data_IF_509607725378
#
_entry.id   IF_509607725378
#
_cell.length_a   1.000
_cell.length_b   1.000
_cell.length_c   1.000
_cell.angle_alpha   90.00
_cell.angle_beta   90.00
_cell.angle_gamma   90.00
#
_symmetry.space_group_name_H-M   'P 1'
#
loop_
_entity.id
_entity.type
_entity.pdbx_description
1 polymer ?
#
# COMPACT_ATOMS: atom_id res chain seq x y z
N UNK A 1 -13.68 1.02 -0.38
CA UNK A 1 -12.39 0.39 -1.08
C UNK A 1 -11.75 0.98 -2.12
N UNK A 2 -10.32 1.26 -2.53
CA UNK A 2 -10.02 1.12 -3.79
C UNK A 2 -10.35 1.12 -4.84
N UNK A 3 -10.15 1.70 -5.56
CA UNK A 3 -10.12 0.92 -7.06
C UNK A 3 -8.83 0.42 -7.06
N UNK A 4 -9.08 -0.14 -8.46
CA UNK A 4 -7.12 -0.47 -8.68
C UNK A 4 -6.12 0.10 -9.15
N UNK A 5 -6.97 1.30 -10.24
CA UNK A 5 -6.27 2.50 -10.63
C UNK A 5 -5.69 3.09 -9.28
N UNK A 6 -6.40 3.58 -8.13
CA UNK A 6 -6.09 3.88 -7.16
C UNK A 6 -4.89 3.78 -6.20
N UNK A 7 -5.28 2.63 -6.18
CA UNK A 7 -4.28 1.55 -5.29
C UNK A 7 -3.15 1.36 -5.71
N UNK A 8 -2.65 1.53 -7.66
CA UNK A 8 -1.31 1.21 -8.36
C UNK A 8 -1.00 2.39 -7.96
N UNK A 9 -1.54 3.70 -7.74
CA UNK A 9 -0.98 5.15 -7.54
C UNK A 9 -0.60 5.13 -6.08
N UNK A 10 -1.11 4.72 -5.27
CA UNK A 10 -0.99 4.65 -4.21
C UNK A 10 0.06 3.85 -3.23
N UNK A 11 0.62 2.64 -3.99
CA UNK A 11 1.95 1.87 -4.20
C UNK A 11 2.98 2.76 -4.66
N UNK A 12 2.59 3.40 -5.88
CA UNK A 12 3.73 4.37 -6.35
C UNK A 12 4.42 5.64 -5.16
N UNK A 13 3.32 5.76 -4.59
CA UNK A 13 3.21 7.09 -3.92
C UNK A 13 3.95 6.66 -2.56
N UNK A 14 4.05 5.77 -2.17
CA UNK A 14 4.28 4.86 -1.06
C UNK A 14 5.53 4.37 -1.20
N UNK A 15 6.16 4.23 -2.42
CA UNK A 15 7.47 3.46 -2.83
C UNK A 15 8.39 4.92 -2.67
N UNK A 16 7.83 6.23 -3.20
CA UNK A 16 8.40 7.32 -3.50
C UNK A 16 8.80 7.92 -2.47
N UNK A 17 7.71 7.96 -1.11
CA UNK A 17 8.00 8.04 0.45
C UNK A 17 8.88 7.35 1.34
N UNK A 18 8.76 6.16 0.91
CA UNK A 18 9.65 5.20 1.50
C UNK A 18 10.76 4.44 0.95
N UNK A 19 11.53 4.99 0.41
CA UNK A 19 12.37 4.21 -0.70
C UNK A 19 13.64 3.80 -0.20
N UNK A 20 13.69 4.13 0.94
CA UNK A 20 14.92 3.72 2.06
C UNK A 20 14.12 2.15 2.27
N UNK A 21 13.25 1.86 1.97
CA UNK A 21 12.67 0.56 2.63
C UNK A 21 12.96 -0.70 1.39
N UNK A 22 12.21 -2.10 2.28
CA UNK A 22 12.20 -3.04 1.64
C UNK A 22 11.04 -3.19 0.58
N UNK A 23 10.93 -2.65 -0.66
CA UNK A 23 10.06 -2.46 -1.78
C UNK A 23 9.65 -4.06 -2.39
N UNK A 24 9.97 -5.12 -2.39
CA UNK A 24 10.05 -6.20 -3.30
C UNK A 24 8.53 -6.68 -3.09
N UNK A 25 7.72 -6.63 -3.75
CA UNK A 25 6.19 -6.75 -3.82
C UNK A 25 6.08 -8.82 -3.95
N UNK A 26 4.93 -9.18 -3.17
CA UNK A 26 4.26 -10.38 -3.72
C UNK A 26 3.68 -10.17 -4.95
N UNK A 27 3.37 -11.10 -5.63
CA UNK A 27 2.79 -11.25 -6.23
C UNK A 27 0.99 -10.92 -6.08
N UNK A 28 0.47 -10.25 -7.42
CA UNK A 28 -0.97 -10.11 -7.14
C UNK A 28 -1.95 -10.64 -6.76
N UNK A 29 -1.39 -12.29 -6.44
CA UNK A 29 -2.73 -12.73 -6.32
C UNK A 29 -2.73 -13.08 -4.57
N UNK A 30 -1.88 -12.20 -3.82
CA UNK A 30 -1.81 -11.84 -2.21
C UNK A 30 -2.34 -11.00 -1.95
N UNK A 31 -2.45 -10.01 -3.12
CA UNK A 31 -2.52 -9.04 -2.59
C UNK A 31 -4.20 -8.50 -2.02
N UNK A 32 -5.17 -9.54 -2.52
CA UNK A 32 -6.33 -9.31 -1.87
C UNK A 32 -6.65 -9.78 -0.54
N UNK A 33 -5.72 -10.03 -0.07
CA UNK A 33 -5.43 -10.47 1.29
C UNK A 33 -4.78 -10.02 2.03
N UNK A 34 -3.95 -8.74 1.69
CA UNK A 34 -3.66 -7.31 2.32
C UNK A 34 -1.93 -7.87 2.70
N UNK A 35 -1.32 -8.85 1.37
CA UNK A 35 0.12 -8.99 1.45
C UNK A 35 0.46 -8.59 0.14
N UNK A 36 0.83 -7.59 0.32
CA UNK A 36 1.68 -6.68 -0.39
C UNK A 36 2.83 -6.45 -0.96
N UNK A 37 3.91 -6.08 0.01
CA UNK A 37 4.88 -6.29 -0.11
C UNK A 37 5.96 -7.76 0.95
N UNK A 38 6.60 -7.89 0.51
CA UNK A 38 7.28 -9.38 1.25
C UNK A 38 7.94 -9.22 2.23
N UNK A 39 8.11 -7.85 2.79
CA UNK A 39 8.88 -7.45 4.15
C UNK A 39 7.42 -7.14 5.09
N UNK A 40 7.42 -7.90 6.45
CA UNK A 40 6.16 -7.58 7.31
C UNK A 40 5.70 -6.22 7.59
N UNK A 41 7.55 -5.73 8.02
CA UNK A 41 7.17 -3.88 8.47
C UNK A 41 6.62 -3.26 7.39
N UNK A 42 6.98 -3.16 5.90
CA UNK A 42 6.59 -3.07 5.06
C UNK A 42 5.49 -2.93 4.88
N UNK A 43 5.05 -3.99 5.12
CA UNK A 43 3.75 -4.40 4.52
C UNK A 43 2.80 -3.76 5.39
N UNK A 44 3.67 -4.09 6.50
CA UNK A 44 2.56 -2.81 7.75
C UNK A 44 2.08 -1.51 7.74
N UNK A 45 3.18 -1.28 7.53
CA UNK A 45 3.82 0.25 6.92
C UNK A 45 2.59 0.66 6.02
N UNK A 46 2.58 0.27 4.85
CA UNK A 46 1.77 0.65 3.56
C UNK A 46 0.51 -0.09 4.39
N UNK A 47 -0.34 -0.73 4.79
CA UNK A 47 -1.44 -1.24 5.46
C UNK A 47 -2.45 0.23 6.19
N UNK A 48 -1.59 0.49 7.22
CA UNK A 48 -1.55 1.76 7.82
C UNK A 48 -1.62 3.55 6.68
N UNK A 49 -0.73 3.10 6.05
CA UNK A 49 -0.86 4.21 4.98
C UNK A 49 -2.26 4.20 4.26
N UNK A 50 -2.56 3.19 3.58
CA UNK A 50 -3.43 2.92 3.11
C UNK A 50 -4.74 3.31 3.65
N UNK A 51 -5.06 2.98 4.76
CA UNK A 51 -6.47 3.36 5.63
C UNK A 51 -6.04 4.70 5.90
N UNK A 52 -5.17 4.96 6.22
CA UNK A 52 -5.29 6.52 6.25
C UNK A 52 -5.26 7.69 5.40
N UNK A 53 -5.48 6.81 4.03
CA UNK A 53 -5.51 7.71 2.76
C UNK A 53 -7.01 7.24 2.33
N UNK A 54 -7.49 6.41 2.56
CA UNK A 54 -8.89 5.93 2.60
C UNK A 54 -9.81 7.11 3.52
N UNK A 55 -9.32 6.93 4.88
CA UNK A 55 -9.94 7.52 5.83
C UNK A 55 -10.07 9.04 5.29
N UNK A 56 -8.85 9.87 4.82
CA UNK A 56 -8.81 11.17 4.29
C UNK A 56 -9.62 11.25 3.29
N UNK A 57 -10.03 10.19 2.65
CA UNK A 57 -11.34 10.71 1.49
C UNK A 57 -12.26 10.85 2.05
N UNK A 58 -12.84 9.89 2.90
CA UNK A 58 -13.83 9.88 3.46
C UNK A 58 -14.50 11.16 4.31
N UNK A 59 -12.96 11.62 5.25
CA UNK A 59 -13.23 12.70 5.75
C UNK A 59 -13.40 14.08 5.37
N UNK A 60 -13.18 13.94 4.33
CA UNK A 60 -13.67 15.43 3.17
C UNK A 60 -14.60 15.32 2.58
#
# INVERSE_FOLDING_TARGET
MLKSKEHYELIEQFEKEFSHRRLAKEPKELWAKGNIFQDGQTNELFLAYRNGYAYGKVAL
#
